data_IF_745073548205
#
_entry.id   IF_745073548205
#
_cell.length_a   1.000
_cell.length_b   1.000
_cell.length_c   1.000
_cell.angle_alpha   90.00
_cell.angle_beta   90.00
_cell.angle_gamma   90.00
#
_symmetry.space_group_name_H-M   'P 1'
#
loop_
_entity.id
_entity.type
_entity.pdbx_description
1 polymer ?
#
# COMPACT_ATOMS: atom_id res chain seq x y z
N UNK A 1 21.57 13.38 -9.30
CA UNK A 1 21.34 12.00 -8.33
C UNK A 1 21.16 11.65 -7.15
N UNK A 2 19.79 11.67 -6.80
CA UNK A 2 19.62 11.66 -5.36
C UNK A 2 19.46 10.04 -5.40
N UNK A 3 20.08 9.77 -3.63
CA UNK A 3 20.28 8.88 -3.39
C UNK A 3 18.96 8.02 -3.40
N UNK A 4 18.89 7.13 -3.31
CA UNK A 4 17.84 5.68 -3.29
C UNK A 4 17.04 5.91 -2.03
N UNK A 5 17.78 6.22 -0.65
CA UNK A 5 17.11 6.41 0.10
C UNK A 5 16.48 7.39 0.69
N UNK A 6 16.91 8.53 -0.27
CA UNK A 6 16.19 9.71 -0.25
C UNK A 6 14.78 10.22 -0.70
N UNK A 7 14.65 9.45 -2.06
CA UNK A 7 13.57 9.31 -2.84
C UNK A 7 12.41 8.56 -2.30
N UNK A 8 12.90 7.52 -1.43
CA UNK A 8 12.33 6.60 -0.80
C UNK A 8 11.31 7.44 0.77
N UNK A 9 11.82 8.35 0.92
CA UNK A 9 11.22 9.50 2.29
C UNK A 9 10.34 10.47 1.50
N UNK A 10 10.52 10.66 0.41
CA UNK A 10 9.73 12.00 -0.54
C UNK A 10 8.55 11.09 -0.75
N UNK A 11 8.76 10.42 -1.75
CA UNK A 11 7.48 9.10 -1.89
C UNK A 11 7.19 9.43 -3.35
N UNK A 12 8.52 9.73 -4.30
CA UNK A 12 8.28 10.64 -5.86
C UNK A 12 10.34 9.88 -6.44
N UNK A 13 9.78 9.27 -7.25
CA UNK A 13 10.71 8.95 -8.17
C UNK A 13 11.63 10.31 -9.10
N UNK A 14 12.74 9.81 -9.23
CA UNK A 14 13.48 10.75 -9.53
C UNK A 14 13.04 11.13 -11.18
N UNK A 15 13.13 12.14 -11.95
CA UNK A 15 12.61 12.20 -13.04
C UNK A 15 10.81 11.58 -13.34
N UNK A 16 10.55 11.81 -12.54
CA UNK A 16 8.95 11.52 -12.45
C UNK A 16 8.36 12.68 -13.89
N UNK A 17 7.64 12.39 -14.74
CA UNK A 17 6.87 12.95 -15.68
C UNK A 17 5.85 12.85 -15.75
N UNK A 18 4.97 11.78 -15.44
CA UNK A 18 3.53 11.58 -16.05
C UNK A 18 2.99 11.63 -14.66
N UNK A 19 1.64 11.58 -13.92
CA UNK A 19 0.94 10.97 -12.98
C UNK A 19 0.09 10.24 -13.82
N UNK A 20 0.06 9.13 -12.71
CA UNK A 20 -1.13 8.13 -13.30
C UNK A 20 -2.11 7.66 -12.33
N UNK A 21 -3.30 7.89 -13.05
CA UNK A 21 -4.81 8.02 -12.16
C UNK A 21 -5.30 6.29 -12.64
N UNK A 22 -5.40 5.47 -11.64
CA UNK A 22 -6.48 4.15 -11.48
C UNK A 22 -6.62 4.25 -10.80
N UNK A 23 -7.75 2.73 -11.07
CA UNK A 23 -8.29 2.06 -9.29
C UNK A 23 -7.32 0.81 -9.17
N UNK A 24 -7.22 0.71 -7.74
CA UNK A 24 -6.00 -0.43 -7.52
C UNK A 24 -7.55 -1.17 -6.42
N UNK A 25 -7.70 -2.31 -6.68
CA UNK A 25 -8.17 -3.42 -6.13
C UNK A 25 -7.34 -4.14 -5.26
N UNK A 26 -7.73 -4.29 -3.60
CA UNK A 26 -7.12 -5.23 -2.65
C UNK A 26 -8.28 -5.47 -1.97
N UNK A 27 -8.52 -7.18 -1.69
CA UNK A 27 -9.00 -7.70 -1.30
C UNK A 27 -10.35 -7.50 -1.02
N UNK A 28 -10.92 -7.17 -2.57
CA UNK A 28 -11.96 -6.92 -2.86
C UNK A 28 -12.77 -5.88 -2.44
N UNK A 29 -11.70 -4.50 -2.11
CA UNK A 29 -12.29 -3.15 -2.02
C UNK A 29 -11.32 -2.27 -3.20
N UNK A 30 -12.02 -1.72 -4.20
CA UNK A 30 -11.76 -0.73 -5.17
C UNK A 30 -11.51 0.50 -4.45
N UNK A 31 -10.27 1.33 -4.73
CA UNK A 31 -10.23 2.53 -4.85
C UNK A 31 -9.41 3.38 -5.85
N UNK A 32 -9.57 4.54 -6.19
CA UNK A 32 -8.81 5.74 -7.15
C UNK A 32 -7.34 5.66 -6.37
N UNK A 33 -6.49 5.48 -7.11
CA UNK A 33 -5.03 5.86 -7.03
C UNK A 33 -4.44 7.10 -8.25
N UNK A 34 -3.74 7.69 -7.07
CA UNK A 34 -3.17 8.21 -8.39
C UNK A 34 -1.28 9.20 -7.78
N UNK A 35 -0.33 8.33 -8.64
CA UNK A 35 0.92 8.83 -8.36
C UNK A 35 1.79 9.45 -9.39
N UNK A 36 2.86 9.80 -9.34
CA UNK A 36 3.75 10.69 -10.08
C UNK A 36 4.80 9.03 -10.88
N UNK A 37 5.17 8.82 -11.94
CA UNK A 37 5.40 7.97 -12.27
C UNK A 37 6.84 8.58 -13.40
N UNK A 38 7.41 8.28 -13.52
CA UNK A 38 9.10 7.84 -14.11
C UNK A 38 8.51 7.59 -15.55
N UNK A 39 8.27 7.95 -16.88
CA UNK A 39 8.10 6.94 -17.90
C UNK A 39 8.85 7.30 -19.11
N UNK A 40 10.03 5.80 -19.60
CA UNK A 40 11.04 6.39 -20.49
C UNK A 40 10.47 5.78 -21.72
N UNK A 41 10.09 5.40 -23.21
CA UNK A 41 9.80 5.28 -24.22
C UNK A 41 11.26 5.52 -24.96
N UNK A 42 12.04 3.97 -25.02
CA UNK A 42 12.91 4.04 -26.07
C UNK A 42 12.83 2.80 -27.03
N UNK A 43 13.22 3.06 -28.11
CA UNK A 43 12.76 2.43 -29.29
C UNK A 43 11.30 2.01 -29.04
N UNK A 44 11.15 0.43 -29.21
CA UNK A 44 9.88 -0.24 -28.95
C UNK A 44 9.50 -0.84 -27.44
N UNK A 45 10.16 -0.34 -26.41
CA UNK A 45 9.90 -0.91 -25.10
C UNK A 45 9.36 0.45 -24.65
N UNK A 46 8.85 0.37 -22.92
CA UNK A 46 8.43 1.05 -22.41
C UNK A 46 8.65 0.77 -21.01
N UNK A 47 9.75 1.64 -20.62
CA UNK A 47 10.03 1.36 -18.77
C UNK A 47 8.79 2.05 -18.15
N UNK A 48 8.59 1.94 -16.88
CA UNK A 48 7.63 2.60 -15.76
C UNK A 48 8.19 2.17 -14.62
N UNK A 49 8.55 3.50 -13.87
CA UNK A 49 8.86 2.89 -12.45
C UNK A 49 8.22 4.36 -11.84
N UNK A 50 7.55 3.81 -10.58
CA UNK A 50 6.69 4.85 -9.90
C UNK A 50 7.27 4.53 -8.06
N UNK A 51 7.00 5.34 -7.17
CA UNK A 51 7.00 4.20 -6.08
C UNK A 51 5.76 5.39 -5.58
N UNK A 52 5.05 4.39 -4.48
CA UNK A 52 3.49 4.82 -4.09
C UNK A 52 3.51 4.73 -2.39
N UNK A 53 3.05 5.64 -2.42
CA UNK A 53 2.57 4.96 -0.68
C UNK A 53 1.02 4.87 -0.38
N UNK A 54 0.67 4.07 0.45
CA UNK A 54 -0.38 3.82 0.22
C UNK A 54 -0.90 3.47 2.09
N UNK A 55 -2.14 3.77 2.40
CA UNK A 55 -2.49 3.06 3.68
C UNK A 55 -3.36 1.94 3.31
N UNK A 56 -2.96 0.40 4.19
CA UNK A 56 -3.42 -0.59 3.91
C UNK A 56 -4.54 -0.81 4.57
N UNK A 57 -4.60 -0.19 5.56
CA UNK A 57 -6.03 0.16 6.26
C UNK A 57 -7.59 0.60 5.47
N UNK A 58 -6.77 1.12 4.16
CA UNK A 58 -8.25 2.26 3.15
C UNK A 58 -8.57 0.55 2.70
N UNK A 59 -8.31 -0.81 2.72
CA UNK A 59 -8.19 -1.82 1.91
C UNK A 59 -8.75 -2.70 2.88
N UNK A 60 -8.86 -2.32 4.10
CA UNK A 60 -9.08 -3.35 5.28
C UNK A 60 -8.29 -4.51 5.72
N UNK A 61 -6.93 -3.85 5.70
CA UNK A 61 -5.54 -5.17 6.72
C UNK A 61 -5.75 -4.31 7.69
N UNK A 62 -6.43 -3.86 8.28
CA UNK A 62 -6.21 -3.78 9.84
C UNK A 62 -5.12 -4.79 10.87
N UNK A 63 -4.31 -4.54 11.33
CA UNK A 63 -3.76 -5.40 12.36
C UNK A 63 -4.14 -6.47 12.97
N UNK A 64 -5.76 -5.90 13.69
CA UNK A 64 -6.73 -6.41 14.69
C UNK A 64 -7.63 -7.12 13.78
N UNK A 65 -7.59 -7.51 12.11
CA UNK A 65 -8.46 -7.95 11.83
C UNK A 65 -8.41 -9.64 12.19
N UNK A 66 -8.25 -10.35 12.98
CA UNK A 66 -8.48 -11.49 14.03
C UNK A 66 -9.78 -11.25 14.70
N UNK A 67 -11.13 -12.08 14.01
CA UNK A 67 -12.41 -12.27 15.23
C UNK A 67 -12.19 -12.78 16.37
N UNK A 68 -10.86 -13.45 16.96
CA UNK A 68 -10.80 -14.34 17.76
C UNK A 68 -10.09 -13.92 19.04
N UNK A 69 -9.39 -12.73 19.23
CA UNK A 69 -8.61 -12.22 20.09
C UNK A 69 -9.16 -12.06 21.42
N UNK A 70 -10.62 -12.20 21.59
CA UNK A 70 -10.98 -11.94 22.63
C UNK A 70 -11.94 -13.03 23.70
N UNK A 71 -11.71 -14.59 23.07
CA UNK A 71 -12.43 -15.66 23.66
C UNK A 71 -11.54 -15.75 25.00
N UNK A 72 -11.43 -14.83 26.20
CA UNK A 72 -10.92 -14.84 27.03
C UNK A 72 -11.74 -16.06 28.18
N UNK A 73 -11.45 -17.18 27.83
CA UNK A 73 -11.76 -18.33 28.55
C UNK A 73 -11.14 -18.31 30.30
N UNK A 74 -11.93 -17.94 31.04
CA UNK A 74 -11.95 -18.02 32.75
C UNK A 74 -13.28 -18.12 33.27
N UNK A 75 -13.49 -19.16 33.24
CA UNK A 75 -14.96 -19.22 34.64
C UNK A 75 -14.98 -20.83 35.52
N UNK A 76 -13.62 -20.52 36.24
CA UNK A 76 -13.70 -21.91 37.36
C UNK A 76 -14.43 -21.50 37.88
N UNK A 77 -15.75 -22.21 37.59
CA UNK A 77 -17.16 -22.12 39.01
C UNK A 77 -16.46 -23.07 39.98
N UNK A 78 -15.65 -22.63 41.26
CA UNK A 78 -15.70 -23.44 41.86
C UNK A 78 -17.18 -23.80 43.23
N UNK A 79 -17.87 -25.05 43.07
CA UNK A 79 -18.86 -25.33 43.68
C UNK A 79 -18.56 -25.96 45.44
N UNK A 80 -19.33 -24.99 46.26
CA UNK A 80 -19.13 -25.44 47.66
C UNK A 80 -19.57 -27.01 48.16
#
# INVERSE_FOLDING_TARGET
MASYKEIKKAGVVDEANYTITGELTMLGTAKDISFPTRITLKDEKMDAEALIRISRIDWGMDYASEPTADMQFYRMLTYT
#
